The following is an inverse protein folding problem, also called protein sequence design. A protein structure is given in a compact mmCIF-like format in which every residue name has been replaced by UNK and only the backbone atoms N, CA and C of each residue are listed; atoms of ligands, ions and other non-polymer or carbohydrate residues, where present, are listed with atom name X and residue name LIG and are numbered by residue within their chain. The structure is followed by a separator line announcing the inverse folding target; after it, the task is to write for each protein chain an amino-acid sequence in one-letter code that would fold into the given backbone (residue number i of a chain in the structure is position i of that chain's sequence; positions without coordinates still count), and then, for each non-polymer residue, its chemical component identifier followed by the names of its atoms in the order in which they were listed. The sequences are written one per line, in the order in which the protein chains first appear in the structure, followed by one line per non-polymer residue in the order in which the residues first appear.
data_IF_023159031888
#
_entry.id   IF_023159031888
#
_cell.length_a   1.000
_cell.length_b   1.000
_cell.length_c   1.000
_cell.angle_alpha   90.00
_cell.angle_beta   90.00
_cell.angle_gamma   90.00
#
_symmetry.space_group_name_H-M   'P 1'
#
loop_
_entity.id
_entity.type
_entity.pdbx_description
1 polymer ?
#
# COMPACT_ATOMS: atom_id res chain seq x y z
N UNK A 1 -23.80 -8.50 -1.38
CA UNK A 1 -22.64 -9.23 -1.82
C UNK A 1 -21.39 -9.17 -0.67
N UNK A 2 -21.41 -10.56 0.19
CA UNK A 2 -20.53 -10.50 0.62
C UNK A 2 -19.10 -10.42 0.01
N UNK A 3 -17.93 -9.66 0.48
CA UNK A 3 -16.77 -10.05 -0.46
C UNK A 3 -16.25 -10.63 0.83
N UNK A 4 -15.85 -11.80 0.32
CA UNK A 4 -14.58 -12.77 0.48
C UNK A 4 -13.24 -12.15 0.90
N UNK A 5 -13.02 -11.75 2.12
CA UNK A 5 -11.43 -10.94 2.43
C UNK A 5 -10.76 -12.28 2.56
N UNK A 6 -9.83 -12.60 1.75
CA UNK A 6 -8.80 -13.79 1.35
C UNK A 6 -7.49 -13.15 2.31
N UNK A 7 -7.49 -13.21 3.06
CA UNK A 7 -6.35 -13.16 4.48
C UNK A 7 -5.55 -14.07 3.98
N UNK A 8 -4.30 -13.55 3.66
CA UNK A 8 -3.12 -14.41 3.33
C UNK A 8 -2.81 -15.12 4.50
N UNK A 9 -2.76 -17.32 4.58
CA UNK A 9 -2.89 -17.30 5.94
C UNK A 9 -1.50 -17.25 5.87
N UNK A 10 -0.62 -17.44 7.24
CA UNK A 10 1.01 -17.11 7.36
C UNK A 10 1.56 -18.36 6.78
N UNK A 11 2.08 -18.86 5.88
CA UNK A 11 2.96 -19.78 5.42
C UNK A 11 3.86 -20.05 6.53
N UNK A 12 3.73 -20.72 7.43
CA UNK A 12 4.57 -21.29 8.47
C UNK A 12 5.78 -22.47 7.40
N UNK A 13 6.32 -21.41 7.11
CA UNK A 13 7.84 -22.52 6.84
C UNK A 13 8.08 -23.60 7.13
N UNK A 14 7.93 -24.51 6.85
CA UNK A 14 8.18 -25.69 7.72
C UNK A 14 9.19 -26.40 7.65
N UNK A 15 10.52 -25.71 6.70
CA UNK A 15 11.80 -26.67 6.92
C UNK A 15 12.91 -25.68 7.74
N UNK A 16 12.08 -24.74 8.23
CA UNK A 16 13.19 -23.84 9.47
C UNK A 16 12.85 -24.89 10.75
N UNK A 17 11.55 -25.59 11.08
CA UNK A 17 11.57 -26.61 12.26
C UNK A 17 12.26 -27.88 11.76
N UNK A 18 12.33 -28.27 10.69
CA UNK A 18 12.95 -29.35 10.39
C UNK A 18 14.26 -29.62 10.30
N UNK A 19 14.94 -28.78 10.28
CA UNK A 19 16.46 -28.54 10.56
C UNK A 19 17.66 -29.47 11.74
N UNK A 20 16.38 -29.52 12.73
CA UNK A 20 17.02 -30.41 14.06
C UNK A 20 16.08 -31.41 14.89
N UNK A 21 15.93 -32.32 14.10
CA UNK A 21 14.68 -33.59 13.92
C UNK A 21 16.64 -34.28 14.72
N UNK A 22 16.34 -35.10 15.52
CA UNK A 22 17.28 -36.07 15.83
C UNK A 22 17.15 -37.20 15.11
N UNK A 23 17.92 -37.90 14.45
CA UNK A 23 17.65 -39.36 14.06
C UNK A 23 16.71 -39.72 14.37
N UNK A 24 15.40 -40.64 14.80
CA UNK A 24 15.04 -41.30 15.09
C UNK A 24 15.96 -42.69 15.33
N UNK A 25 16.70 -42.57 16.58
CA UNK A 25 17.57 -43.72 16.94
C UNK A 25 16.87 -45.29 17.40
N UNK A 26 17.55 -46.03 16.93
CA UNK A 26 16.40 -47.17 16.44
C UNK A 26 16.08 -47.42 18.12
N UNK A 27 14.52 -48.57 18.22
CA UNK A 27 14.12 -48.58 18.99
C UNK A 27 15.24 -49.41 20.28
N UNK A 28 15.65 -48.68 21.44
CA UNK A 28 16.15 -49.42 22.92
C UNK A 28 15.82 -50.37 22.92
N UNK A 29 17.25 -51.53 21.68
CA UNK A 29 17.36 -52.70 22.47
C UNK A 29 17.76 -53.19 23.82
N UNK A 30 16.04 -53.53 24.41
CA UNK A 30 16.16 -54.27 25.86
C UNK A 30 17.55 -55.36 25.81
N UNK A 31 18.14 -55.14 26.44
CA UNK A 31 19.13 -56.12 27.17
C UNK A 31 18.50 -57.73 26.99
N UNK A 32 18.70 -58.35 25.51
CA UNK A 32 17.59 -59.38 25.82
C UNK A 32 18.41 -60.62 27.08
N UNK A 33 17.69 -60.99 27.80
CA UNK A 33 18.53 -61.40 29.28
C UNK A 33 18.82 -62.72 28.35
N UNK A 34 20.34 -62.79 28.25
CA UNK A 34 20.64 -63.96 27.94
C UNK A 34 19.99 -65.26 28.70
N UNK A 35 19.39 -66.25 27.85
CA UNK A 35 18.90 -67.62 28.13
C UNK A 35 19.95 -68.33 28.87
N UNK A 36 20.51 -68.50 30.12
CA UNK A 36 21.69 -68.84 31.05
C UNK A 36 21.70 -70.26 30.28
N UNK A 37 22.86 -70.94 30.00
CA UNK A 37 23.09 -72.34 29.17
C UNK A 37 22.07 -73.16 30.29
N UNK A 38 21.16 -73.95 29.25
CA UNK A 38 19.90 -74.45 29.56
C UNK A 38 20.50 -76.05 29.11
N UNK A 39 20.99 -76.93 30.07
CA UNK A 39 21.47 -78.40 29.70
C UNK A 39 19.27 -79.10 30.15
N UNK A 40 19.50 -79.96 28.91
CA UNK A 40 18.01 -80.22 28.74
C UNK A 40 17.59 -81.45 29.91
N UNK A 41 16.48 -81.39 30.58
CA UNK A 41 15.82 -81.84 31.31
C UNK A 41 15.67 -81.08 33.29
N UNK A 42 14.62 -80.20 33.00
CA UNK A 42 13.77 -80.06 34.20
C UNK A 42 14.94 -79.64 35.29
N UNK A 43 15.49 -77.60 34.91
CA UNK A 43 15.82 -77.04 36.24
C UNK A 43 15.47 -76.00 35.55
N UNK A 44 14.95 -74.75 36.08
CA UNK A 44 14.47 -73.58 36.09
C UNK A 44 15.95 -72.70 35.49
N UNK A 45 16.28 -72.56 34.77
CA UNK A 45 17.20 -71.20 34.38
C UNK A 45 17.77 -70.81 34.70
N UNK A 46 18.71 -70.74 35.72
CA UNK A 46 19.24 -70.27 36.98
C UNK A 46 20.28 -69.07 36.62
N UNK A 47 20.25 -67.84 36.64
CA UNK A 47 21.49 -66.93 36.33
C UNK A 47 22.95 -67.42 37.36
N UNK A 48 24.12 -67.23 36.64
CA UNK A 48 24.99 -67.44 38.24
C UNK A 48 25.29 -66.26 38.74
N UNK A 49 25.83 -65.67 39.45
CA UNK A 49 26.16 -64.76 39.98
C UNK A 49 26.83 -63.65 39.61
N UNK A 50 27.92 -63.79 38.50
CA UNK A 50 28.68 -63.18 37.53
C UNK A 50 27.88 -63.12 36.44
N UNK A 51 26.92 -63.57 36.00
CA UNK A 51 26.11 -63.23 35.00
C UNK A 51 24.93 -61.80 35.09
N UNK A 52 24.71 -62.38 36.31
CA UNK A 52 23.53 -61.63 36.98
C UNK A 52 24.27 -60.16 37.55
N UNK A 53 25.39 -60.12 37.86
CA UNK A 53 25.91 -58.90 38.09
C UNK A 53 26.59 -58.46 37.08
N UNK A 54 26.70 -58.79 35.96
CA UNK A 54 27.27 -58.12 34.08
C UNK A 54 25.80 -57.63 34.09
N UNK A 55 24.75 -58.34 34.20
CA UNK A 55 23.58 -58.02 33.61
C UNK A 55 23.22 -56.43 34.34
N UNK A 56 23.53 -56.75 35.11
CA UNK A 56 22.90 -55.64 36.66
C UNK A 56 23.95 -54.39 36.15
N UNK A 57 25.22 -54.29 35.92
CA UNK A 57 25.84 -53.35 35.71
C UNK A 57 25.44 -52.69 34.53
N UNK A 58 25.25 -53.52 33.34
CA UNK A 58 25.01 -53.27 32.03
C UNK A 58 23.59 -52.62 32.36
N UNK A 59 22.75 -52.44 32.72
CA UNK A 59 21.20 -51.98 33.02
C UNK A 59 21.70 -50.70 33.90
N UNK A 60 22.58 -50.62 34.51
CA UNK A 60 23.11 -49.40 35.75
C UNK A 60 23.39 -48.76 34.36
N UNK A 61 24.70 -49.09 33.97
CA UNK A 61 25.08 -47.66 32.99
C UNK A 61 24.49 -47.29 31.84
N UNK A 62 23.48 -48.44 31.40
CA UNK A 62 22.23 -47.89 30.66
C UNK A 62 21.46 -46.78 31.04
N UNK A 63 21.06 -47.35 32.17
CA UNK A 63 20.00 -46.34 33.50
C UNK A 63 20.62 -44.45 33.38
N UNK A 64 22.03 -44.96 33.34
CA UNK A 64 23.04 -44.14 33.44
C UNK A 64 22.73 -42.71 31.76
N UNK A 65 23.21 -43.65 31.11
CA UNK A 65 23.13 -42.78 29.77
C UNK A 65 21.81 -42.23 29.50
N UNK A 66 20.55 -42.89 29.55
CA UNK A 66 19.50 -42.59 29.12
C UNK A 66 18.90 -41.29 30.09
N UNK A 67 19.23 -41.38 31.35
CA UNK A 67 19.17 -40.12 31.99
C UNK A 67 19.92 -38.65 31.71
N UNK A 68 21.27 -39.27 31.14
CA UNK A 68 21.93 -38.00 30.91
C UNK A 68 21.26 -37.73 29.44
N UNK A 69 20.97 -37.99 28.56
CA UNK A 69 20.31 -37.84 26.90
C UNK A 69 18.83 -37.01 27.63
N UNK A 70 18.00 -38.02 28.48
CA UNK A 70 16.98 -37.38 28.75
C UNK A 70 16.78 -35.65 28.64
N UNK A 71 17.59 -35.68 29.99
CA UNK A 71 18.51 -34.21 30.53
C UNK A 71 18.84 -33.44 29.67
N UNK A 72 19.33 -33.84 28.52
CA UNK A 72 20.41 -33.45 27.10
C UNK A 72 18.87 -32.57 26.53
N UNK A 73 18.14 -33.49 25.97
CA UNK A 73 16.63 -33.29 25.40
C UNK A 73 15.87 -32.40 26.20
N UNK A 74 15.93 -32.49 27.27
CA UNK A 74 15.15 -31.21 28.54
C UNK A 74 15.44 -29.80 28.26
N UNK A 75 16.79 -29.85 28.58
CA UNK A 75 17.62 -28.70 28.22
C UNK A 75 17.67 -28.43 26.66
N UNK A 76 17.73 -28.90 25.90
CA UNK A 76 17.72 -28.30 24.64
C UNK A 76 16.27 -27.86 24.22
N UNK A 77 15.33 -28.97 24.67
CA UNK A 77 14.16 -28.22 24.37
C UNK A 77 13.57 -26.79 24.82
N UNK A 78 14.34 -26.80 26.30
CA UNK A 78 14.12 -25.43 26.98
C UNK A 78 14.17 -24.14 25.88
N UNK A 79 15.71 -24.55 25.80
CA UNK A 79 16.60 -23.71 24.74
C UNK A 79 15.37 -22.90 23.59
N UNK A 80 15.06 -24.07 22.83
CA UNK A 80 14.48 -24.14 21.74
C UNK A 80 12.97 -23.41 21.74
N UNK A 81 12.45 -23.98 22.90
CA UNK A 81 11.43 -22.74 23.52
C UNK A 81 11.42 -21.30 23.36
N UNK A 82 12.33 -21.36 24.51
CA UNK A 82 12.57 -19.55 24.85
C UNK A 82 13.19 -18.93 23.82
N UNK A 83 13.61 -19.51 22.75
CA UNK A 83 14.46 -18.82 21.30
C UNK A 83 13.40 -18.63 20.44
N UNK A 84 12.16 -19.55 20.45
CA UNK A 84 11.68 -19.16 19.39
C UNK A 84 9.86 -18.52 19.86
N UNK A 85 10.10 -18.57 20.94
CA UNK A 85 9.40 -17.87 21.60
C UNK A 85 9.78 -16.46 22.00
N UNK A 86 11.14 -15.97 21.75
CA UNK A 86 11.33 -14.55 22.03
C UNK A 86 11.37 -13.85 20.36
N UNK A 87 12.13 -15.08 19.45
CA UNK A 87 12.26 -15.04 18.07
C UNK A 87 10.36 -14.48 17.61
N UNK A 88 9.53 -15.35 17.96
CA UNK A 88 8.17 -14.87 17.21
C UNK A 88 7.35 -13.62 18.22
N UNK A 89 7.61 -13.11 18.89
CA UNK A 89 7.26 -12.07 19.92
C UNK A 89 7.95 -10.89 19.54
N UNK A 90 9.31 -10.77 18.99
CA UNK A 90 10.25 -10.02 18.27
C UNK A 90 9.23 -9.40 16.85
N UNK A 91 9.09 -10.80 15.64
CA UNK A 91 8.34 -10.41 14.90
C UNK A 91 7.37 -10.01 14.82
N UNK A 92 6.62 -10.22 15.58
CA UNK A 92 4.96 -9.59 15.94
C UNK A 92 5.57 -8.36 16.13
N UNK A 93 6.09 -8.01 17.37
CA UNK A 93 6.41 -6.24 17.12
C UNK A 93 6.45 -5.56 16.60
N UNK A 94 7.66 -6.36 15.47
CA UNK A 94 8.45 -5.68 14.45
C UNK A 94 6.89 -5.78 13.42
N UNK A 95 6.09 -6.37 12.74
CA UNK A 95 5.18 -6.70 12.13
C UNK A 95 4.10 -5.03 12.37
N UNK A 96 3.47 -5.10 13.76
CA UNK A 96 2.75 -4.10 14.30
C UNK A 96 2.98 -2.85 14.10
N UNK A 97 4.57 -2.53 14.34
CA UNK A 97 5.41 -1.44 14.05
C UNK A 97 5.11 -0.95 12.94
N UNK A 98 5.49 -2.06 11.63
CA UNK A 98 5.37 -1.44 10.24
C UNK A 98 3.74 -1.42 10.03
N UNK A 99 3.07 -2.27 10.41
CA UNK A 99 1.30 -1.95 9.79
C UNK A 99 0.90 -0.59 10.09
N UNK A 100 1.18 -0.24 11.33
CA UNK A 100 1.34 0.97 11.84
C UNK A 100 2.25 2.28 11.39
N UNK A 101 3.09 2.17 11.02
CA UNK A 101 3.31 3.10 9.45
C UNK A 101 2.68 2.86 8.60
N UNK A 102 2.56 2.26 8.13
CA UNK A 102 1.81 1.81 6.43
C UNK A 102 0.65 2.05 6.82
N UNK A 103 -0.31 2.27 7.82
CA UNK A 103 -1.56 2.84 7.88
C UNK A 103 -1.55 4.12 8.27
N UNK A 104 -0.74 4.81 9.00
CA UNK A 104 -0.23 6.31 8.96
C UNK A 104 -0.07 6.98 7.49
N UNK A 105 1.05 6.46 7.06
CA UNK A 105 1.41 6.55 5.48
C UNK A 105 -0.10 6.71 4.51
N UNK A 106 -0.72 5.22 4.51
CA UNK A 106 -2.20 5.69 3.46
C UNK A 106 -2.76 6.91 4.38
N UNK A 107 -3.09 6.93 5.42
CA UNK A 107 -4.09 8.38 5.68
C UNK A 107 -3.34 9.51 5.52
N UNK A 108 -2.28 9.72 5.85
CA UNK A 108 -1.70 10.71 4.88
C UNK A 108 -1.49 10.69 4.03
N UNK A 109 -1.43 10.30 2.64
CA UNK A 109 -1.39 10.21 1.86
C UNK A 109 -3.16 10.33 1.08
N UNK A 110 -4.08 9.71 1.49
CA UNK A 110 -5.37 10.04 1.72
C UNK A 110 -5.74 11.46 1.66
N UNK A 111 -4.85 11.79 3.33
CA UNK A 111 -5.59 13.36 3.34
C UNK A 111 -5.03 14.30 2.32
N UNK A 112 -4.01 14.44 1.84
CA UNK A 112 -3.17 15.05 0.66
C UNK A 112 -3.94 14.82 -0.33
N UNK A 113 -4.15 14.07 -1.00
CA UNK A 113 -4.93 13.93 -2.23
C UNK A 113 -6.27 14.37 -2.13
N UNK A 114 -7.31 14.38 -0.61
CA UNK A 114 -8.38 14.98 -0.71
C UNK A 114 -7.76 16.68 -0.67
N UNK A 115 -6.98 16.86 0.10
CA UNK A 115 -6.55 18.24 -0.03
C UNK A 115 -6.60 19.08 -1.17
N UNK A 116 -6.02 18.11 -2.53
CA UNK A 116 -5.46 18.83 -3.41
C UNK A 116 -6.94 18.23 -4.58
N UNK A 117 -7.32 17.34 -4.28
CA UNK A 117 -8.53 17.12 -4.78
C UNK A 117 -9.53 18.54 -5.04
N UNK A 118 -9.89 19.12 -3.22
CA UNK A 118 -10.84 20.01 -2.84
C UNK A 118 -10.17 21.38 -3.58
N UNK A 119 -9.06 21.59 -3.70
CA UNK A 119 -8.00 22.64 -3.89
C UNK A 119 -8.54 23.16 -5.82
N UNK A 120 -8.18 21.46 -6.64
CA UNK A 120 -8.49 21.55 -7.97
C UNK A 120 -10.05 21.92 -8.56
N UNK A 121 -11.07 21.59 -7.45
CA UNK A 121 -12.34 21.79 -7.78
C UNK A 121 -12.57 23.30 -7.49
N UNK A 122 -12.07 23.62 -6.67
CA UNK A 122 -12.24 25.61 -5.99
C UNK A 122 -11.67 26.07 -7.13
N UNK A 123 -10.44 25.91 -7.67
CA UNK A 123 -10.15 26.86 -8.93
C UNK A 123 -10.36 26.45 -10.20
N UNK A 124 -10.87 25.26 -10.42
CA UNK A 124 -11.98 25.00 -11.20
C UNK A 124 -13.11 25.52 -11.75
N UNK A 125 -13.65 26.23 -10.03
CA UNK A 125 -14.95 26.78 -10.16
C UNK A 125 -14.59 28.47 -10.26
N UNK A 126 -13.93 28.85 -10.12
CA UNK A 126 -13.10 29.90 -10.30
C UNK A 126 -12.63 30.29 -11.62
N UNK A 127 -12.16 29.28 -12.53
CA UNK A 127 -12.32 29.46 -14.08
C UNK A 127 -13.05 29.56 -14.72
N UNK A 128 -14.33 28.41 -13.79
CA UNK A 128 -15.91 28.59 -14.70
C UNK A 128 -16.44 29.78 -14.78
N UNK A 129 -16.36 30.59 -13.34
CA UNK A 129 -16.89 31.95 -12.80
C UNK A 129 -15.93 32.83 -13.86
N UNK A 130 -15.01 32.73 -14.06
CA UNK A 130 -14.00 33.58 -14.90
C UNK A 130 -14.33 33.70 -16.22
N UNK A 131 -14.86 32.25 -16.96
CA UNK A 131 -15.17 32.02 -18.03
C UNK A 131 -16.26 32.93 -18.30
N UNK A 132 -17.39 32.44 -17.29
CA UNK A 132 -18.78 33.46 -17.51
C UNK A 132 -18.88 35.06 -17.58
N UNK A 133 -17.93 35.31 -16.80
CA UNK A 133 -17.62 36.99 -16.67
C UNK A 133 -17.16 37.35 -17.80
N UNK A 134 -16.03 36.42 -18.86
CA UNK A 134 -15.47 37.35 -19.81
C UNK A 134 -16.41 37.15 -21.22
N UNK A 135 -17.38 35.87 -21.14
CA UNK A 135 -18.40 35.91 -21.82
C UNK A 135 -19.52 37.18 -21.60
N UNK A 136 -20.11 37.38 -20.73
CA UNK A 136 -20.97 38.73 -20.45
C UNK A 136 -20.03 39.79 -20.78
N UNK A 137 -19.12 40.36 -20.78
CA UNK A 137 -18.15 41.24 -20.54
C UNK A 137 -18.10 40.98 -22.40
N UNK A 138 -17.78 40.11 -23.27
CA UNK A 138 -17.62 40.16 -24.64
C UNK A 138 -19.14 40.16 -25.10
N UNK A 139 -20.45 40.08 -24.87
CA UNK A 139 -21.45 40.15 -24.77
C UNK A 139 -21.97 41.95 -24.83
N UNK A 140 -21.65 42.44 -23.85
CA UNK A 140 -21.70 43.59 -23.26
C UNK A 140 -21.17 44.79 -24.47
N UNK A 141 -20.13 44.13 -24.98
CA UNK A 141 -19.64 44.92 -26.30
C UNK A 141 -20.13 45.07 -27.58
N UNK A 142 -20.88 43.94 -27.76
CA UNK A 142 -21.70 44.12 -28.90
C UNK A 142 -22.56 45.27 -29.24
N UNK A 143 -23.58 45.56 -28.04
CA UNK A 143 -24.41 46.91 -28.34
C UNK A 143 -23.76 48.06 -29.02
N UNK A 144 -22.58 48.43 -27.90
CA UNK A 144 -22.15 49.79 -28.30
C UNK A 144 -21.18 49.64 -30.14
N UNK A 145 -20.64 48.38 -30.15
CA UNK A 145 -20.06 47.69 -31.36
C UNK A 145 -21.21 47.90 -32.24
N UNK A 146 -22.41 47.50 -32.27
CA UNK A 146 -23.46 47.64 -33.54
C UNK A 146 -23.86 48.86 -33.78
N UNK A 147 -23.88 50.31 -32.56
CA UNK A 147 -24.31 51.22 -32.01
C UNK A 147 -23.34 52.01 -32.51
N UNK A 148 -21.70 52.02 -32.89
CA UNK A 148 -20.43 52.75 -33.37
C UNK A 148 -21.10 52.31 -35.36
N UNK A 149 -21.35 51.04 -35.57
CA UNK A 149 -21.07 50.58 -36.60
C UNK A 149 -22.49 51.66 -37.73
N UNK A 150 -23.95 51.60 -36.90
CA UNK A 150 -25.00 52.02 -37.64
C UNK A 150 -24.51 53.67 -37.85
N UNK A 151 -24.21 54.12 -36.70
CA UNK A 151 -23.72 55.69 -36.83
C UNK A 151 -22.66 55.90 -38.18
N UNK A 152 -21.82 55.00 -38.15
CA UNK A 152 -20.98 55.22 -39.54
C UNK A 152 -21.72 54.69 -41.08
N UNK A 153 -22.62 54.16 -40.43
CA UNK A 153 -23.51 53.73 -41.72
C UNK A 153 -24.37 54.24 -42.61
N UNK A 154 -24.83 55.41 -41.17
CA UNK A 154 -25.55 56.71 -41.48
C UNK A 154 -24.66 57.68 -42.23
N UNK A 155 -24.01 57.86 -41.79
CA UNK A 155 -23.22 59.01 -42.61
C UNK A 155 -22.70 58.41 -43.41
N UNK A 156 -22.49 57.25 -43.91
CA UNK A 156 -22.26 57.13 -45.62
C UNK A 156 -23.47 57.45 -46.98
N UNK A 157 -24.20 57.24 -45.62
CA UNK A 157 -25.39 57.84 -46.74
C UNK A 157 -25.99 59.44 -46.73
N UNK A 158 -25.33 60.23 -46.70
CA UNK A 158 -25.03 61.79 -46.75
C UNK A 158 -25.10 61.85 -47.99
N UNK A 159 -25.24 62.82 -48.69
CA UNK A 159 -25.74 62.96 -50.07
C UNK A 159 -24.95 64.29 -50.67
N UNK A 160 -24.05 64.70 -51.43
CA UNK A 160 -23.25 65.79 -52.10
C UNK A 160 -22.80 66.37 -51.55
N UNK A 161 -22.19 67.66 -51.30
CA UNK A 161 -21.85 68.50 -50.24
C UNK A 161 -21.94 68.04 -48.65
N UNK A 162 -22.76 67.15 -48.31
CA UNK A 162 -22.74 66.88 -46.59
C UNK A 162 -21.99 65.35 -46.34
N UNK A 163 -21.70 64.81 -47.39
CA UNK A 163 -20.66 63.87 -47.72
C UNK A 163 -19.68 64.01 -47.51
N UNK A 164 -19.28 64.44 -45.90
CA UNK A 164 -18.33 64.95 -45.40
C UNK A 164 -17.18 64.14 -44.37
N UNK A 165 -15.61 63.74 -44.42
CA UNK A 165 -15.20 62.91 -43.32
C UNK A 165 -15.28 64.14 -41.95
N UNK A 166 -16.19 63.97 -41.66
CA UNK A 166 -16.05 64.61 -39.97
C UNK A 166 -15.12 64.27 -38.74
N UNK A 167 -15.00 65.51 -38.19
CA UNK A 167 -14.51 64.81 -36.77
C UNK A 167 -14.89 63.52 -35.79
N UNK A 168 -16.22 63.33 -36.24
CA UNK A 168 -16.97 62.36 -35.51
C UNK A 168 -17.11 61.08 -35.87
N UNK A 169 -16.69 61.29 -37.35
CA UNK A 169 -16.81 60.16 -38.40
C UNK A 169 -15.55 59.57 -37.87
N UNK A 170 -14.19 60.34 -37.47
CA UNK A 170 -13.06 60.14 -37.77
C UNK A 170 -13.52 59.32 -35.58
N UNK A 171 -13.68 59.98 -34.77
CA UNK A 171 -13.75 59.46 -33.37
C UNK A 171 -14.64 57.74 -33.66
N UNK A 172 -16.17 57.79 -34.19
CA UNK A 172 -16.34 56.27 -34.19
C UNK A 172 -15.70 55.35 -35.15
N UNK A 173 -14.64 55.87 -35.90
CA UNK A 173 -13.78 54.52 -36.71
C UNK A 173 -12.63 54.26 -35.76
N UNK A 174 -12.22 55.35 -34.58
CA UNK A 174 -11.69 54.71 -33.59
C UNK A 174 -12.08 54.51 -32.40
N UNK A 175 -13.25 54.79 -32.07
CA UNK A 175 -14.01 53.68 -31.52
C UNK A 175 -14.53 52.19 -31.56
N UNK A 176 -14.85 52.16 -32.93
CA UNK A 176 -14.97 50.88 -33.51
C UNK A 176 -13.98 49.83 -33.30
N UNK A 177 -12.68 50.41 -33.31
CA UNK A 177 -11.69 49.70 -33.56
C UNK A 177 -11.21 49.39 -32.29
N UNK A 178 -11.30 50.38 -31.94
CA UNK A 178 -11.11 49.75 -30.15
C UNK A 178 -12.05 49.01 -29.44
N UNK A 179 -13.20 48.86 -29.64
CA UNK A 179 -14.03 47.91 -29.52
C UNK A 179 -13.71 46.50 -30.20
N UNK A 180 -13.62 46.70 -31.45
CA UNK A 180 -13.02 45.14 -31.71
C UNK A 180 -11.95 44.54 -31.51
N UNK A 181 -10.60 45.48 -30.98
CA UNK A 181 -9.56 45.44 -30.29
C UNK A 181 -9.87 44.22 -28.80
N UNK A 182 -10.53 45.22 -28.38
CA UNK A 182 -11.22 44.41 -26.76
C UNK A 182 -12.01 43.38 -26.85
N UNK A 183 -12.68 43.32 -28.22
CA UNK A 183 -13.19 41.92 -28.44
C UNK A 183 -12.39 40.65 -28.89
N UNK A 184 -11.41 41.18 -29.44
CA UNK A 184 -10.60 39.92 -29.84
C UNK A 184 -9.54 39.51 -28.74
N UNK A 185 -9.22 40.50 -27.61
CA UNK A 185 -8.40 40.07 -26.39
C UNK A 185 -9.56 39.18 -25.40
N UNK A 186 -11.07 39.35 -25.50
CA UNK A 186 -11.84 38.80 -24.57
C UNK A 186 -11.67 37.50 -25.18
N UNK A 187 -12.09 37.24 -26.62
CA UNK A 187 -11.41 36.33 -27.03
C UNK A 187 -10.91 35.28 -26.73
N UNK A 188 -9.83 35.54 -27.06
CA UNK A 188 -8.40 35.20 -26.53
C UNK A 188 -8.55 34.34 -25.52
N UNK A 189 -8.03 35.25 -23.96
CA UNK A 189 -8.50 35.10 -23.19
C UNK A 189 -9.70 34.16 -22.31
N UNK A 190 -10.75 34.07 -23.53
CA UNK A 190 -11.50 33.24 -22.62
C UNK A 190 -11.28 31.71 -23.45
N UNK A 191 -10.34 31.41 -24.52
CA UNK A 191 -10.04 30.62 -25.02
C UNK A 191 -8.93 30.37 -24.10
N UNK A 192 -7.92 30.65 -23.77
CA UNK A 192 -7.14 30.13 -22.81
C UNK A 192 -7.47 30.16 -21.33
N UNK A 193 -8.57 29.93 -20.84
CA UNK A 193 -9.30 30.10 -19.66
C UNK A 193 -9.98 28.70 -19.89
N UNK A 194 -10.40 28.24 -21.01
CA UNK A 194 -11.42 27.18 -21.21
C UNK A 194 -10.12 25.85 -21.56
N UNK A 195 -8.93 26.04 -22.05
CA UNK A 195 -7.87 25.30 -22.49
C UNK A 195 -7.49 24.96 -20.70
N UNK A 196 -7.68 25.74 -19.66
CA UNK A 196 -7.31 25.55 -18.29
C UNK A 196 -8.35 24.65 -17.54
N UNK A 197 -9.59 24.56 -18.09
CA UNK A 197 -10.30 24.19 -17.52
C UNK A 197 -10.12 22.67 -17.56
#
# INVERSE_FOLDING_TARGET
MSSEFLVPRPHYDSRAVALGVPEKDPPVKIPQPSSGSATAGYRSAKYNPAEWFSNYHTILQQAGTDRYQARSIQRESKTLYQDTEAATLQTQAEGTRLLGERLQEIHYWKSELQRHIDQLLADTESLLALKRRLEKALDATETPYAIATDNLNCRTRRLGPDLVKDSVEEELLKEADLIRSVQALLKRTTAQVVTQI
#
